data_IF_996921394518
#
_entry.id   IF_996921394518
#
_cell.length_a   1.000
_cell.length_b   1.000
_cell.length_c   1.000
_cell.angle_alpha   90.00
_cell.angle_beta   90.00
_cell.angle_gamma   90.00
#
_symmetry.space_group_name_H-M   'P 1'
#
loop_
_entity.id
_entity.type
_entity.pdbx_description
1 polymer ?
#
# COMPACT_ATOMS: atom_id res chain seq x y z
N UNK A 1 16.15 31.55 10.94
CA UNK A 1 16.04 30.25 10.39
C UNK A 1 16.21 29.66 11.54
N UNK A 2 15.20 28.39 11.58
CA UNK A 2 15.08 27.32 12.51
C UNK A 2 16.57 27.03 12.50
N UNK A 3 16.95 26.34 14.02
CA UNK A 3 18.02 25.41 13.57
C UNK A 3 17.78 24.08 13.02
N UNK A 4 18.94 23.49 12.86
CA UNK A 4 18.80 22.03 12.61
C UNK A 4 18.10 20.74 13.22
N UNK A 5 18.76 21.34 14.76
CA UNK A 5 17.68 20.10 15.57
C UNK A 5 16.41 20.71 16.09
N UNK A 6 16.01 21.87 16.07
CA UNK A 6 14.40 21.92 16.13
C UNK A 6 13.57 21.57 14.68
N UNK A 7 14.38 21.26 13.22
CA UNK A 7 13.58 20.52 12.53
C UNK A 7 13.40 18.99 12.93
N UNK A 8 14.47 19.07 13.16
CA UNK A 8 14.53 17.13 13.43
C UNK A 8 13.30 17.10 14.78
N UNK A 9 13.61 17.67 15.87
CA UNK A 9 13.02 17.49 16.91
C UNK A 9 11.17 17.51 16.01
N UNK A 10 11.09 18.33 15.62
CA UNK A 10 10.07 18.39 14.88
C UNK A 10 9.41 17.69 13.86
N UNK A 11 10.16 16.99 13.10
CA UNK A 11 10.02 15.82 12.15
C UNK A 11 9.70 14.65 13.02
N UNK A 12 10.49 14.65 13.84
CA UNK A 12 10.59 13.48 15.13
C UNK A 12 8.90 13.13 15.65
N UNK A 13 8.60 14.08 16.01
CA UNK A 13 7.23 14.49 17.07
C UNK A 13 6.32 14.16 15.81
N UNK A 14 5.76 15.37 14.76
CA UNK A 14 5.22 14.45 13.72
C UNK A 14 5.07 13.63 13.41
N UNK A 15 6.20 12.52 12.99
CA UNK A 15 6.13 11.49 12.92
C UNK A 15 5.55 10.62 13.74
N UNK A 16 6.31 10.55 14.90
CA UNK A 16 5.10 10.31 16.09
C UNK A 16 3.73 9.81 16.18
N UNK A 17 3.08 11.31 16.22
CA UNK A 17 1.79 11.44 16.37
C UNK A 17 1.29 11.16 14.73
N UNK A 18 1.36 11.59 13.38
CA UNK A 18 0.50 11.03 12.41
C UNK A 18 0.84 9.12 12.21
N UNK A 19 1.86 8.69 12.48
CA UNK A 19 1.88 7.28 12.65
C UNK A 19 1.19 6.61 13.86
N UNK A 20 0.96 7.35 15.14
CA UNK A 20 0.27 6.45 15.77
C UNK A 20 -1.22 6.38 15.63
N UNK A 21 -1.62 7.80 15.41
CA UNK A 21 -3.35 7.82 14.32
C UNK A 21 -3.12 7.21 13.30
N UNK A 22 -2.36 7.07 12.66
CA UNK A 22 -2.58 5.63 10.99
C UNK A 22 -2.46 4.22 11.78
N UNK A 23 -2.01 4.34 12.84
CA UNK A 23 -1.93 3.00 13.64
C UNK A 23 -3.11 2.60 14.11
N UNK A 24 -3.81 3.24 14.95
CA UNK A 24 -5.26 3.54 15.21
C UNK A 24 -6.07 3.20 14.32
N UNK A 25 -6.11 3.92 13.08
CA UNK A 25 -7.18 3.79 11.98
C UNK A 25 -7.04 2.69 11.51
N UNK A 26 -5.65 2.20 10.87
CA UNK A 26 -5.49 0.99 10.12
C UNK A 26 -5.90 -0.51 11.09
N UNK A 27 -5.62 -0.43 12.40
CA UNK A 27 -6.10 -1.31 13.36
C UNK A 27 -7.41 -1.23 13.37
N UNK A 28 -8.44 -0.72 13.50
CA UNK A 28 -9.72 -0.13 13.77
C UNK A 28 -10.07 -0.43 12.48
N UNK A 29 -9.97 0.17 11.65
CA UNK A 29 -10.23 0.14 10.02
C UNK A 29 -10.24 -1.77 10.17
N UNK A 30 -9.08 -2.27 9.83
CA UNK A 30 -9.15 -3.79 9.71
C UNK A 30 -10.33 -4.89 10.75
N UNK A 31 -9.99 -4.25 11.64
CA UNK A 31 -10.79 -4.95 12.54
C UNK A 31 -12.47 -5.03 12.30
N UNK A 32 -13.20 -3.90 11.88
CA UNK A 32 -14.56 -3.45 11.08
C UNK A 32 -14.87 -4.36 9.81
N UNK A 33 -13.58 -4.33 9.15
CA UNK A 33 -13.55 -5.24 7.96
C UNK A 33 -13.47 -6.36 7.85
N UNK A 34 -13.13 -7.23 8.76
CA UNK A 34 -12.68 -8.54 9.19
C UNK A 34 -14.61 -8.46 9.72
N UNK A 35 -14.94 -8.19 10.59
CA UNK A 35 -16.45 -8.37 11.15
C UNK A 35 -17.79 -8.44 10.33
N UNK A 36 -17.64 -7.27 9.19
CA UNK A 36 -17.96 -7.16 8.48
C UNK A 36 -18.15 -8.42 6.96
N UNK A 37 -16.88 -8.75 6.64
CA UNK A 37 -16.92 -9.73 5.80
C UNK A 37 -17.17 -11.21 6.37
N UNK A 38 -16.91 -11.48 7.82
CA UNK A 38 -17.40 -12.63 8.78
C UNK A 38 -18.56 -12.78 8.92
N UNK A 39 -19.07 -11.53 9.47
CA UNK A 39 -20.91 -11.79 9.67
C UNK A 39 -21.83 -11.73 8.67
N UNK A 40 -21.40 -11.67 7.29
CA UNK A 40 -22.37 -11.31 5.96
C UNK A 40 -22.08 -12.56 4.88
N UNK A 41 -23.09 -13.97 5.16
CA UNK A 41 -23.03 -14.97 4.77
C UNK A 41 -22.57 -14.62 2.59
N UNK A 42 -23.62 -13.30 2.01
CA UNK A 42 -22.93 -13.41 1.16
C UNK A 42 -21.79 -12.59 0.45
N UNK A 43 -20.97 -12.15 1.50
CA UNK A 43 -19.56 -11.79 1.46
C UNK A 43 -18.63 -12.76 1.44
N UNK A 44 -18.85 -13.82 2.00
CA UNK A 44 -18.67 -15.13 2.36
C UNK A 44 -18.28 -16.24 0.81
N UNK A 45 -19.06 -15.80 -0.26
CA UNK A 45 -19.04 -16.69 -1.16
C UNK A 45 -18.60 -15.59 -2.37
N UNK A 46 -18.32 -14.35 -2.10
CA UNK A 46 -17.92 -13.59 -2.52
C UNK A 46 -15.91 -13.59 -3.24
N UNK A 47 -15.52 -14.04 -3.89
CA UNK A 47 -13.91 -14.56 -3.98
C UNK A 47 -13.46 -12.61 -3.17
N UNK A 48 -13.85 -12.04 -4.32
CA UNK A 48 -13.22 -10.21 -3.62
C UNK A 48 -13.01 -10.23 -2.72
N UNK A 49 -14.25 -10.51 -1.26
CA UNK A 49 -14.52 -10.56 -0.24
C UNK A 49 -13.04 -11.20 0.61
N UNK A 50 -13.20 -12.57 0.29
CA UNK A 50 -11.96 -13.33 0.71
C UNK A 50 -10.74 -12.76 0.44
N UNK A 51 -9.94 -12.23 -0.64
CA UNK A 51 -8.80 -10.96 -0.55
C UNK A 51 -9.30 -10.36 0.36
N UNK A 52 -9.99 -9.23 0.77
CA UNK A 52 -10.04 -8.25 1.68
C UNK A 52 -9.80 -8.91 3.13
N UNK A 53 -10.43 -9.82 3.46
CA UNK A 53 -10.61 -10.88 4.27
C UNK A 53 -8.99 -10.79 4.99
N UNK A 54 -8.06 -11.54 3.99
CA UNK A 54 -7.20 -12.04 3.98
C UNK A 54 -6.07 -10.91 4.24
N UNK A 55 -6.15 -9.64 3.21
CA UNK A 55 -5.31 -8.56 3.28
C UNK A 55 -5.73 -7.77 4.80
N UNK A 56 -6.59 -8.11 5.19
CA UNK A 56 -7.34 -7.39 6.75
C UNK A 56 -6.18 -7.95 7.96
N UNK A 57 -6.35 -8.84 7.68
CA UNK A 57 -5.45 -10.38 9.06
C UNK A 57 -4.10 -9.58 8.52
N UNK A 58 -3.66 -9.99 7.31
CA UNK A 58 -2.04 -9.72 7.25
C UNK A 58 -1.60 -8.08 7.86
N UNK A 59 -2.51 -7.05 7.33
CA UNK A 59 -2.23 -5.74 7.90
C UNK A 59 -2.37 -5.75 9.65
N UNK A 60 -2.69 -6.77 10.31
CA UNK A 60 -3.20 -6.15 11.34
C UNK A 60 -1.42 -7.29 12.40
N UNK A 61 -1.03 -8.50 11.37
CA UNK A 61 0.14 -9.22 11.74
C UNK A 61 0.71 -8.40 11.63
N UNK A 62 1.42 -7.56 10.69
CA UNK A 62 2.16 -6.08 10.27
C UNK A 62 2.60 -5.34 11.66
N UNK A 63 1.10 -5.09 12.42
CA UNK A 63 1.10 -4.49 13.32
C UNK A 63 1.95 -4.60 14.51
N UNK A 64 1.65 -6.28 14.89
CA UNK A 64 2.14 -6.77 15.97
C UNK A 64 3.70 -6.92 15.99
N UNK A 65 4.45 -7.38 14.68
CA UNK A 65 5.88 -8.16 14.44
C UNK A 65 7.00 -7.54 14.15
N UNK A 66 6.89 -5.63 14.55
CA UNK A 66 8.22 -5.03 13.85
C UNK A 66 9.40 -5.05 14.10
N UNK A 67 9.80 -6.50 15.23
CA UNK A 67 11.47 -6.31 16.38
C UNK A 67 11.78 -7.35 15.66
N UNK A 68 11.67 -8.77 14.72
CA UNK A 68 12.62 -9.63 14.52
C UNK A 68 13.12 -9.91 13.59
N UNK A 69 14.48 -10.39 13.05
CA UNK A 69 15.08 -10.15 12.06
C UNK A 69 14.33 -11.17 11.02
N UNK A 70 13.79 -12.00 11.40
CA UNK A 70 12.97 -12.93 10.60
C UNK A 70 11.67 -12.34 9.56
N UNK A 71 11.18 -11.42 10.65
CA UNK A 71 10.44 -10.67 9.95
C UNK A 71 11.14 -9.58 8.75
N UNK A 72 11.98 -8.88 9.25
CA UNK A 72 12.77 -8.11 8.48
C UNK A 72 12.52 -8.70 6.70
N UNK A 73 13.26 -9.98 7.08
CA UNK A 73 13.28 -10.89 5.42
C UNK A 73 11.78 -10.91 4.98
N UNK A 74 11.01 -11.95 5.60
CA UNK A 74 9.63 -12.28 5.56
C UNK A 74 8.34 -11.00 5.04
N UNK A 75 8.89 -9.99 6.13
CA UNK A 75 7.59 -8.93 5.65
C UNK A 75 8.07 -8.93 4.35
N UNK A 76 9.14 -8.74 3.38
CA UNK A 76 8.73 -7.84 2.05
C UNK A 76 8.59 -9.34 1.35
N UNK A 77 8.93 -10.51 1.60
CA UNK A 77 8.48 -11.50 0.80
C UNK A 77 7.13 -11.71 1.00
N UNK A 78 6.54 -11.76 1.97
CA UNK A 78 4.95 -11.89 2.07
C UNK A 78 3.75 -11.29 2.12
N UNK A 79 4.42 -9.79 2.60
CA UNK A 79 3.41 -8.36 1.86
C UNK A 79 3.39 -8.71 0.21
N UNK A 80 4.27 -8.84 -0.40
CA UNK A 80 4.68 -9.52 -2.11
C UNK A 80 3.34 -10.64 -2.18
N UNK A 81 3.15 -11.59 -1.59
CA UNK A 81 2.81 -12.91 -2.16
C UNK A 81 0.90 -12.48 -1.63
N UNK A 82 1.05 -11.53 -0.45
CA UNK A 82 -0.51 -11.87 -0.18
C UNK A 82 -1.19 -10.48 -0.96
N UNK A 83 -0.65 -9.32 -1.28
CA UNK A 83 -1.34 -8.69 -2.41
C UNK A 83 -1.73 -8.88 -3.52
N UNK A 84 -1.76 -10.14 -3.96
CA UNK A 84 -2.27 -10.20 -5.62
C UNK A 84 -3.16 -11.62 -5.22
N UNK A 85 -2.82 -12.25 -3.94
CA UNK A 85 -4.21 -13.74 -3.85
C UNK A 85 -5.30 -13.47 -4.25
N UNK A 86 -5.73 -12.14 -5.17
CA UNK A 86 -7.21 -11.96 -4.70
C UNK A 86 -8.06 -12.33 -6.69
N UNK A 87 -7.61 -13.41 -7.21
CA UNK A 87 -7.93 -14.27 -8.39
C UNK A 87 -8.56 -15.22 -8.17
N UNK A 88 -9.89 -15.27 -8.01
CA UNK A 88 -10.57 -17.23 -7.71
C UNK A 88 -10.88 -17.10 -9.51
N UNK A 89 -11.07 -16.14 -10.09
CA UNK A 89 -11.82 -15.80 -11.43
C UNK A 89 -10.51 -16.41 -12.46
N UNK A 90 -9.56 -16.30 -12.18
CA UNK A 90 -8.06 -16.72 -12.95
C UNK A 90 -7.67 -17.77 -11.92
N UNK A 91 -7.50 -18.81 -11.44
CA UNK A 91 -6.55 -19.86 -10.94
C UNK A 91 -5.36 -19.65 -11.94
N UNK A 92 -5.29 -20.04 -13.32
CA UNK A 92 -4.33 -20.31 -13.89
C UNK A 92 -3.77 -18.41 -13.57
N UNK A 93 -4.20 -16.94 -13.97
CA UNK A 93 -3.54 -16.38 -13.73
C UNK A 93 -2.49 -15.62 -12.29
N UNK A 94 -3.55 -16.61 -11.08
CA UNK A 94 -3.24 -16.64 -9.93
C UNK A 94 -1.94 -17.21 -9.25
N UNK A 95 -1.91 -18.36 -9.84
CA UNK A 95 -0.69 -19.68 -9.91
C UNK A 95 0.83 -18.95 -10.89
N UNK A 96 0.85 -18.24 -11.94
CA UNK A 96 1.23 -17.79 -12.50
C UNK A 96 1.81 -16.46 -11.93
N UNK A 97 1.29 -15.54 -11.37
CA UNK A 97 1.29 -14.73 -10.58
C UNK A 97 2.40 -15.21 -9.81
N UNK A 98 1.78 -15.94 -8.15
CA UNK A 98 2.63 -16.88 -7.49
C UNK A 98 3.76 -17.16 -7.43
N UNK A 99 4.17 -17.63 -8.76
CA UNK A 99 5.84 -18.16 -9.05
C UNK A 99 6.40 -17.08 -9.36
N UNK A 100 5.87 -16.19 -10.28
CA UNK A 100 6.57 -14.35 -10.79
C UNK A 100 7.09 -14.32 -9.36
N UNK A 101 6.02 -14.29 -8.20
CA UNK A 101 6.55 -13.23 -6.58
C UNK A 101 7.26 -14.25 -6.06
N UNK A 102 7.52 -15.39 -5.81
CA UNK A 102 8.79 -16.13 -5.09
C UNK A 102 10.17 -16.13 -6.40
N UNK A 103 10.09 -16.09 -7.87
CA UNK A 103 11.26 -15.82 -8.31
C UNK A 103 11.70 -14.46 -7.70
N UNK A 104 10.63 -13.62 -7.99
CA UNK A 104 11.39 -11.96 -7.56
C UNK A 104 11.40 -11.83 -5.96
N UNK A 105 10.94 -12.82 -5.54
CA UNK A 105 11.41 -12.49 -3.74
C UNK A 105 12.56 -13.07 -3.37
N UNK A 106 12.99 -13.79 -4.01
CA UNK A 106 14.36 -14.55 -3.37
C UNK A 106 15.53 -13.56 -3.70
N UNK A 107 15.57 -12.58 -4.70
CA UNK A 107 17.18 -11.94 -4.66
C UNK A 107 16.59 -10.99 -3.12
N UNK A 108 15.74 -10.82 -3.12
CA UNK A 108 15.12 -9.72 -1.40
C UNK A 108 15.91 -10.50 -0.45
N UNK A 109 15.75 -11.80 -0.07
CA UNK A 109 16.02 -12.51 0.95
C UNK A 109 17.24 -12.46 0.72
N UNK A 110 18.20 -12.61 -0.41
CA UNK A 110 19.39 -12.95 -0.14
C UNK A 110 20.46 -11.78 -0.33
N UNK A 111 20.00 -10.32 -0.83
CA UNK A 111 20.63 -9.11 -0.58
C UNK A 111 20.44 -8.21 0.41
N UNK A 112 19.21 -8.87 1.24
CA UNK A 112 18.68 -8.26 2.46
C UNK A 112 19.73 -8.37 4.12
N UNK A 113 20.30 -7.20 4.38
CA UNK A 113 20.88 -7.70 5.53
C UNK A 113 20.73 -6.88 6.89
N UNK A 114 21.31 -7.35 8.03
CA UNK A 114 20.69 -6.87 9.43
C UNK A 114 22.02 -5.55 9.12
N UNK A 115 22.04 -4.46 9.05
CA UNK A 115 23.11 -3.28 9.44
C UNK A 115 22.71 -2.66 11.18
N UNK A 116 23.88 -2.36 12.15
CA UNK A 116 23.87 -1.76 12.90
C UNK A 116 24.21 -0.90 13.06
N UNK A 117 23.19 0.40 12.88
CA UNK A 117 24.13 1.69 12.95
C UNK A 117 24.67 2.27 13.81
N UNK A 118 26.33 2.90 13.57
CA UNK A 118 27.12 2.65 14.71
C UNK A 118 27.17 3.88 15.37
N UNK A 119 25.95 5.03 15.03
CA UNK A 119 25.36 5.99 16.03
C UNK A 119 24.45 6.14 16.94
N UNK A 120 23.61 4.91 16.44
CA UNK A 120 22.15 4.85 17.13
C UNK A 120 22.05 3.71 17.63
N UNK A 121 23.31 2.19 17.71
CA UNK A 121 22.88 1.10 18.05
C UNK A 121 21.54 0.63 17.38
N UNK A 122 20.65 1.17 16.40
CA UNK A 122 19.12 0.47 15.90
C UNK A 122 19.73 -0.08 15.22
N UNK A 123 19.77 -1.16 14.82
CA UNK A 123 19.42 -2.08 13.75
C UNK A 123 18.44 -1.88 12.51
N UNK A 124 18.67 -2.18 11.48
CA UNK A 124 18.63 -1.61 10.12
C UNK A 124 18.51 -2.80 9.14
N UNK A 125 17.73 -2.86 8.17
CA UNK A 125 17.67 -3.90 7.29
C UNK A 125 17.78 -2.76 6.14
N UNK A 126 18.86 -3.39 5.26
CA UNK A 126 19.49 -2.27 4.20
C UNK A 126 19.89 -3.42 2.86
N UNK A 127 19.73 -2.68 1.67
CA UNK A 127 20.36 -3.68 0.62
C UNK A 127 21.92 -3.23 0.56
N UNK A 128 23.00 -3.90 0.30
CA UNK A 128 23.69 -3.71 0.61
C UNK A 128 24.43 -3.76 -1.05
N UNK A 129 23.74 -4.42 -1.79
CA UNK A 129 24.60 -4.90 -3.29
C UNK A 129 23.75 -3.49 -4.04
N UNK A 130 24.39 -2.85 -4.31
CA UNK A 130 24.28 -1.43 -5.00
C UNK A 130 23.59 -1.72 -6.34
N UNK A 131 23.65 -2.34 -7.14
CA UNK A 131 23.16 -2.93 -8.32
C UNK A 131 21.41 -3.46 -8.18
N UNK A 132 21.36 -4.25 -6.78
CA UNK A 132 20.15 -4.85 -6.76
C UNK A 132 19.50 -3.55 -6.19
N UNK A 133 19.79 -2.75 -5.44
CA UNK A 133 19.26 -1.45 -4.67
C UNK A 133 19.05 -0.65 -6.15
N UNK A 134 19.76 -0.17 -6.71
CA UNK A 134 19.12 0.12 -8.03
C UNK A 134 17.87 -0.56 -8.84
N UNK A 135 18.02 -1.53 -8.99
CA UNK A 135 17.11 -2.78 -9.41
C UNK A 135 15.30 -2.34 -8.49
N UNK A 136 15.55 -3.01 -7.09
CA UNK A 136 14.21 -3.02 -6.02
C UNK A 136 13.97 -1.58 -5.89
N UNK A 137 14.68 -0.02 -6.07
CA UNK A 137 14.38 1.04 -6.29
C UNK A 137 13.54 1.29 -7.18
N UNK A 138 14.00 1.50 -8.34
CA UNK A 138 13.16 2.02 -9.60
C UNK A 138 12.74 1.11 -10.30
N UNK A 139 13.25 -0.16 -10.84
CA UNK A 139 12.47 -1.73 -11.14
C UNK A 139 11.28 -1.85 -10.34
N UNK A 140 11.84 -1.94 -9.40
CA UNK A 140 10.81 -2.49 -8.25
C UNK A 140 9.27 -1.72 -7.83
N UNK A 141 10.18 -0.85 -6.93
CA UNK A 141 9.38 0.06 -6.43
C UNK A 141 8.56 1.07 -7.13
N UNK A 142 8.87 1.47 -8.08
CA UNK A 142 8.80 2.80 -8.71
C UNK A 142 7.57 2.34 -9.70
N UNK A 143 7.94 1.28 -10.67
CA UNK A 143 7.80 0.67 -11.95
C UNK A 143 6.89 0.13 -11.62
N UNK A 144 7.08 -1.22 -11.27
CA UNK A 144 6.17 -2.87 -10.83
C UNK A 144 5.22 -2.40 -9.85
N UNK A 145 5.54 -1.76 -8.43
CA UNK A 145 5.00 -1.89 -7.54
C UNK A 145 3.90 -0.64 -7.45
N UNK A 146 4.19 0.14 -8.42
CA UNK A 146 3.57 1.74 -7.97
C UNK A 146 2.71 2.39 -8.91
N UNK A 147 3.97 2.40 -10.43
CA UNK A 147 3.36 3.10 -11.49
C UNK A 147 2.56 2.14 -12.51
N UNK A 148 2.91 1.23 -12.56
CA UNK A 148 1.86 0.47 -13.59
C UNK A 148 0.48 -0.50 -12.73
N UNK A 149 0.53 -0.43 -11.19
CA UNK A 149 -0.69 -1.00 -10.62
C UNK A 149 -1.62 -0.12 -10.76
N UNK A 150 -1.33 1.53 -10.79
CA UNK A 150 -2.29 2.69 -10.50
C UNK A 150 -2.69 3.16 -12.07
N UNK A 151 -1.66 3.04 -13.28
CA UNK A 151 -2.11 3.19 -14.64
C UNK A 151 -3.33 1.83 -14.97
N UNK A 152 -2.74 0.66 -14.34
CA UNK A 152 -4.00 -0.25 -14.93
C UNK A 152 -5.59 -0.24 -14.17
N UNK A 153 -4.69 -0.14 -12.98
CA UNK A 153 -6.05 0.09 -11.98
C UNK A 153 -7.22 1.55 -12.77
N UNK A 154 -6.25 2.57 -12.75
CA UNK A 154 -7.38 3.79 -13.57
C UNK A 154 -7.89 3.60 -14.77
N UNK A 155 -7.32 2.74 -15.81
CA UNK A 155 -7.90 1.84 -16.90
C UNK A 155 -8.62 0.85 -16.97
N UNK A 156 -9.07 0.05 -16.26
CA UNK A 156 -9.86 -0.76 -15.95
C UNK A 156 -10.81 -0.26 -15.53
N UNK A 157 -10.84 0.73 -14.22
CA UNK A 157 -11.41 1.11 -13.65
C UNK A 157 -12.61 2.25 -14.90
N UNK A 158 -11.95 2.86 -15.24
CA UNK A 158 -12.47 3.99 -16.19
C UNK A 158 -13.49 3.28 -17.53
N UNK A 159 -13.00 1.71 -18.09
CA UNK A 159 -13.56 1.10 -19.02
C UNK A 159 -14.60 0.33 -18.33
N UNK A 160 -14.64 -0.01 -16.85
CA UNK A 160 -15.77 -0.70 -16.25
C UNK A 160 -16.97 0.52 -16.05
N UNK A 161 -16.43 1.58 -15.42
CA UNK A 161 -17.61 2.75 -15.18
C UNK A 161 -18.29 3.38 -16.44
N UNK A 162 -17.46 2.93 -17.72
CA UNK A 162 -18.07 3.41 -19.20
C UNK A 162 -18.86 2.37 -19.00
N UNK A 163 -18.69 1.19 -19.16
CA UNK A 163 -19.23 -0.19 -19.64
C UNK A 163 -20.88 0.49 -18.76
N UNK A 164 -20.65 -0.13 -17.68
CA UNK A 164 -21.79 -0.05 -16.80
C UNK A 164 -22.69 1.63 -16.98
N UNK A 165 -22.24 2.58 -17.48
CA UNK A 165 -22.96 3.49 -18.09
C UNK A 165 -23.78 3.50 -19.33
N UNK A 166 -23.06 2.14 -20.05
CA UNK A 166 -23.98 1.82 -21.29
C UNK A 166 -24.78 0.46 -21.45
N UNK A 167 -24.46 -0.29 -20.19
CA UNK A 167 -25.87 -1.56 -20.14
C UNK A 167 -26.66 -0.52 -19.66
N UNK A 168 -26.85 0.85 -19.17
CA UNK A 168 -28.05 1.19 -18.53
C UNK A 168 -29.70 1.16 -19.49
N UNK A 169 -29.30 1.05 -20.87
CA UNK A 169 -30.35 0.61 -21.40
C UNK A 169 -31.08 -0.87 -21.36
N UNK A 170 -30.23 -1.86 -20.73
CA UNK A 170 -30.81 -3.23 -20.95
C UNK A 170 -31.26 -3.18 -20.19
N UNK A 171 -32.22 -4.40 -19.89
CA UNK A 171 -33.21 -4.95 -18.73
C UNK A 171 -32.17 -5.84 -17.54
N UNK A 172 -31.50 -4.85 -17.15
CA UNK A 172 -30.27 -5.59 -16.03
C UNK A 172 -31.40 -5.51 -14.65
N UNK A 173 -32.20 -6.08 -13.62
CA UNK A 173 -32.50 -5.79 -12.58
C UNK A 173 -31.78 -4.48 -11.37
N UNK A 174 -32.53 -3.60 -11.40
CA UNK A 174 -31.84 -2.26 -10.63
C UNK A 174 -31.03 -2.28 -9.80
N UNK A 175 -31.46 -3.33 -8.80
CA UNK A 175 -30.71 -3.18 -7.65
C UNK A 175 -29.54 -4.05 -7.59
N UNK A 176 -28.92 -4.82 -8.73
CA UNK A 176 -27.70 -5.10 -9.41
C UNK A 176 -26.92 -4.51 -10.12
N UNK A 177 -27.25 -3.12 -10.16
CA UNK A 177 -27.25 -2.28 -11.71
C UNK A 177 -26.20 -1.58 -10.46
N UNK A 178 -27.22 -0.76 -9.73
CA UNK A 178 -26.77 0.21 -8.37
C UNK A 178 -25.72 -0.33 -7.89
N UNK A 179 -25.37 -1.97 -7.46
CA UNK A 179 -24.70 -2.29 -6.80
C UNK A 179 -22.87 -2.32 -8.03
N UNK A 180 -23.37 -2.82 -9.21
CA UNK A 180 -22.07 -2.88 -10.03
C UNK A 180 -21.41 -0.95 -10.12
N UNK A 181 -22.45 -0.10 -10.20
CA UNK A 181 -21.93 1.09 -10.31
C UNK A 181 -21.71 1.70 -8.88
N UNK A 182 -21.51 1.58 -8.20
CA UNK A 182 -21.17 1.60 -6.78
C UNK A 182 -19.97 1.15 -6.56
N UNK A 183 -20.22 -0.13 -6.95
CA UNK A 183 -18.28 -0.69 -7.04
C UNK A 183 -17.48 -0.13 -8.31
N UNK A 184 -17.94 0.23 -9.30
CA UNK A 184 -16.74 0.99 -9.58
C UNK A 184 -16.74 2.06 -9.81
N UNK A 185 -17.52 3.05 -9.20
CA UNK A 185 -17.52 4.39 -8.47
C UNK A 185 -16.62 4.63 -7.63
N UNK A 186 -16.42 3.37 -6.40
CA UNK A 186 -15.31 3.36 -5.16
C UNK A 186 -14.19 2.84 -5.87
N UNK A 187 -14.23 1.70 -6.94
CA UNK A 187 -12.71 1.65 -6.95
C UNK A 187 -11.93 2.58 -8.05
N UNK A 188 -12.85 3.70 -8.53
CA UNK A 188 -12.19 4.91 -9.47
C UNK A 188 -11.81 5.93 -8.43
N UNK A 189 -12.75 6.12 -7.55
CA UNK A 189 -12.23 7.32 -6.13
C UNK A 189 -10.75 6.45 -5.34
N UNK A 190 -10.96 5.38 -5.69
CA UNK A 190 -9.67 4.85 -4.96
C UNK A 190 -8.12 5.06 -5.78
N UNK A 191 -8.85 4.32 -6.96
CA UNK A 191 -7.47 4.55 -7.62
C UNK A 191 -6.86 6.14 -8.70
N UNK A 192 -7.93 7.10 -8.17
CA UNK A 192 -7.68 8.92 -8.27
C UNK A 192 -6.56 8.77 -6.53
N UNK A 193 -6.94 9.05 -5.65
CA UNK A 193 -6.39 9.00 -4.38
C UNK A 193 -5.41 8.09 -4.17
N UNK A 194 -5.19 6.66 -4.55
CA UNK A 194 -4.07 5.96 -4.54
C UNK A 194 -2.60 7.06 -5.49
N UNK A 195 -3.25 7.49 -6.92
CA UNK A 195 -2.14 8.59 -7.66
C UNK A 195 -2.13 9.38 -7.08
N UNK A 196 -2.48 10.35 -5.64
CA UNK A 196 -2.38 10.99 -5.52
C UNK A 196 -1.56 10.58 -4.62
N UNK A 197 -1.49 10.35 -3.75
CA UNK A 197 -0.30 9.42 -2.98
C UNK A 197 0.93 9.22 -3.20
N UNK A 198 0.57 8.07 -4.43
CA UNK A 198 1.93 7.43 -4.84
C UNK A 198 3.51 8.72 -5.54
N UNK A 199 2.00 9.40 -6.28
CA UNK A 199 3.24 10.83 -7.04
C UNK A 199 4.28 11.00 -6.04
N UNK A 200 4.00 11.48 -5.01
CA UNK A 200 5.18 12.10 -3.95
C UNK A 200 5.86 11.27 -3.52
N UNK A 201 5.52 9.78 -3.71
CA UNK A 201 6.71 8.94 -3.09
C UNK A 201 7.26 7.99 -4.34
N UNK A 202 7.11 8.08 -5.53
CA UNK A 202 8.10 8.17 -6.72
C UNK A 202 8.37 9.41 -6.98
N UNK A 203 8.00 10.70 -6.34
CA UNK A 203 9.65 12.09 -6.58
C UNK A 203 10.40 11.81 -5.24
N UNK A 204 9.83 11.46 -4.26
CA UNK A 204 10.94 11.15 -3.44
C UNK A 204 12.13 10.22 -3.92
N UNK A 205 11.85 9.10 -4.60
CA UNK A 205 12.74 8.19 -5.07
C UNK A 205 13.72 8.83 -6.30
N UNK A 206 12.93 9.92 -6.66
CA UNK A 206 13.46 10.47 -7.70
C UNK A 206 14.94 11.23 -7.54
N UNK A 207 14.30 12.26 -6.33
CA UNK A 207 15.18 12.94 -5.33
C UNK A 207 16.26 12.30 -5.44
N UNK A 208 16.01 11.50 -4.24
CA UNK A 208 17.23 10.52 -3.46
C UNK A 208 18.04 10.00 -4.33
N UNK A 209 18.17 9.89 -6.06
CA UNK A 209 19.03 9.48 -6.98
C UNK A 209 19.67 10.54 -7.56
N UNK A 210 19.16 11.57 -7.76
CA UNK A 210 19.42 12.77 -8.29
C UNK A 210 20.55 13.66 -7.66
N UNK A 211 20.36 13.61 -6.09
CA UNK A 211 21.46 14.25 -5.78
C UNK A 211 22.38 13.41 -4.68
N UNK A 212 23.33 13.70 -5.12
CA UNK A 212 24.76 13.56 -4.12
C UNK A 212 24.76 14.12 -2.95
N UNK A 213 23.38 14.51 -2.06
CA UNK A 213 23.14 15.16 -0.95
C UNK A 213 23.81 15.13 -0.04
N UNK A 214 24.81 14.53 0.46
CA UNK A 214 26.02 13.83 1.38
C UNK A 214 26.73 15.57 1.86
N UNK A 215 26.92 16.07 0.96
CA UNK A 215 27.47 17.66 1.12
C UNK A 215 26.69 18.51 1.92
N UNK A 216 25.60 18.53 2.29
CA UNK A 216 24.78 20.11 2.82
C UNK A 216 24.06 19.17 3.75
N UNK A 217 24.17 19.19 4.90
CA UNK A 217 23.20 19.28 6.47
C UNK A 217 22.13 19.30 6.36
N UNK A 218 22.07 21.00 5.83
CA UNK A 218 20.52 21.18 5.82
C UNK A 218 19.48 20.87 5.06
N UNK A 219 19.92 20.56 3.84
CA UNK A 219 19.19 20.29 2.70
C UNK A 219 18.95 18.88 2.76
N UNK A 220 20.02 17.84 3.73
CA UNK A 220 19.92 16.27 3.97
C UNK A 220 18.55 16.37 4.93
N UNK A 221 18.16 17.38 5.88
CA UNK A 221 17.44 17.57 6.72
C UNK A 221 15.90 17.61 6.16
N UNK A 222 16.10 18.91 5.50
CA UNK A 222 14.80 18.78 4.87
C UNK A 222 14.43 17.74 3.91
N UNK A 223 15.31 16.93 2.98
CA UNK A 223 14.73 15.67 2.25
C UNK A 223 14.24 14.74 3.52
N UNK A 224 15.21 14.24 4.45
CA UNK A 224 14.53 13.56 5.77
C UNK A 224 13.31 13.89 6.04
N UNK A 225 12.98 14.87 6.16
CA UNK A 225 11.39 15.52 6.45
C UNK A 225 10.12 15.33 5.90
N UNK A 226 10.70 15.88 4.25
CA UNK A 226 9.89 15.79 2.79
C UNK A 226 9.50 13.83 3.01
N UNK A 227 10.63 12.83 3.23
CA UNK A 227 10.64 11.31 3.18
C UNK A 227 9.47 11.01 4.11
N UNK A 228 9.42 11.62 5.56
CA UNK A 228 8.65 10.61 6.61
C UNK A 228 7.34 11.07 6.53
N UNK A 229 7.28 12.61 5.98
CA UNK A 229 5.94 13.20 5.45
C UNK A 229 5.00 12.72 4.71
N UNK A 230 5.93 11.92 3.74
CA UNK A 230 5.34 11.14 2.42
C UNK A 230 5.30 9.75 2.67
N UNK A 231 6.26 8.81 3.56
CA UNK A 231 5.46 8.23 4.02
C UNK A 231 4.29 7.80 4.83
N UNK A 232 4.08 8.89 5.53
CA UNK A 232 2.99 8.83 6.39
C UNK A 232 1.65 8.87 5.53
N UNK A 233 1.85 9.71 4.39
CA UNK A 233 0.65 9.77 3.45
C UNK A 233 0.80 8.44 2.39
N UNK A 234 1.54 7.59 2.53
CA UNK A 234 1.54 6.60 1.67
C UNK A 234 1.23 5.36 2.83
N UNK A 235 1.45 5.41 4.16
CA UNK A 235 0.55 4.76 4.90
C UNK A 235 -0.86 5.13 5.36
N UNK A 236 -0.98 6.55 5.23
CA UNK A 236 -2.60 6.49 4.77
C UNK A 236 -3.39 6.23 4.09
N UNK A 237 -2.93 5.70 2.85
CA UNK A 237 -3.31 4.72 1.96
C UNK A 237 -3.66 3.47 2.41
N UNK A 238 -3.11 3.07 2.97
CA UNK A 238 -3.70 1.49 3.80
C UNK A 238 -4.96 1.66 4.81
N UNK A 239 -5.09 3.16 5.38
CA UNK A 239 -6.00 3.43 6.16
C UNK A 239 -7.17 3.74 6.03
N UNK A 240 -7.14 4.82 4.71
CA UNK A 240 -8.26 4.73 4.11
C UNK A 240 -9.32 3.53 3.59
N UNK A 241 -8.62 3.03 2.90
CA UNK A 241 -9.04 1.56 2.37
C UNK A 241 -10.95 1.42 3.32
N UNK A 242 -10.59 1.24 4.61
CA UNK A 242 -11.51 0.74 5.49
C UNK A 242 -13.18 1.86 5.55
N UNK A 243 -12.82 3.01 5.72
CA UNK A 243 -13.63 4.29 5.42
C UNK A 243 -14.68 4.34 4.40
N UNK A 244 -13.96 4.30 3.17
CA UNK A 244 -14.34 4.30 1.74
C UNK A 244 -15.13 2.90 1.66
N UNK A 245 -15.17 1.71 2.45
CA UNK A 245 -16.30 0.86 2.51
C UNK A 245 -16.85 0.94 3.24
N UNK A 246 -17.11 1.79 4.78
CA UNK A 246 -17.82 1.85 5.21
C UNK A 246 -18.87 2.75 5.00
N UNK A 247 -18.72 4.00 4.12
CA UNK A 247 -19.06 4.62 3.01
C UNK A 247 -20.23 4.59 2.51
N UNK A 248 -19.40 2.93 1.79
CA UNK A 248 -20.65 2.05 0.82
C UNK A 248 -21.47 1.27 1.63
N UNK A 249 -21.43 1.00 3.22
CA UNK A 249 -22.33 0.19 3.46
C UNK A 249 -23.51 0.68 4.59
N UNK A 250 -23.12 2.24 4.51
CA UNK A 250 -23.94 3.49 5.20
C UNK A 250 -24.57 3.55 4.04
N UNK A 251 -24.68 4.14 2.65
CA UNK A 251 -25.61 4.68 1.67
C UNK A 251 -26.87 3.90 1.04
N UNK A 252 -26.73 2.43 2.11
CA UNK A 252 -28.09 1.46 1.70
C UNK A 252 -29.29 1.62 2.62
N UNK A 253 -28.94 2.41 3.31
CA UNK A 253 -30.50 2.82 4.32
C UNK A 253 -31.14 3.46 3.56
N UNK A 254 -32.82 2.84 3.30
CA UNK A 254 -33.38 3.69 1.99
C UNK A 254 -34.13 4.70 3.31
#
# INVERSE_FOLDING_TARGET
MPSIEVLNSVSVHISIYVDLLILFNRLIGNIFNLLIFLSLKTFRENSSSFYLTAMSFLSIDELLTDSSLTYCKFRAYFFQICSLASFTVAHHAFVISFFIRIIHGIPTLIYQTRTISTTTEVAKCEILNSVFQKYYNYGFIIILASSLPVVLTTLFGSLAYHSIRQLAFLTVPLVRRELDKQLASMVLVQAVFNFYVIVPYIVRYVVNFSTNMSRDSYNYVILQFAINLTLNLLYLCFAVNPILYLYMCIGKIP
#
